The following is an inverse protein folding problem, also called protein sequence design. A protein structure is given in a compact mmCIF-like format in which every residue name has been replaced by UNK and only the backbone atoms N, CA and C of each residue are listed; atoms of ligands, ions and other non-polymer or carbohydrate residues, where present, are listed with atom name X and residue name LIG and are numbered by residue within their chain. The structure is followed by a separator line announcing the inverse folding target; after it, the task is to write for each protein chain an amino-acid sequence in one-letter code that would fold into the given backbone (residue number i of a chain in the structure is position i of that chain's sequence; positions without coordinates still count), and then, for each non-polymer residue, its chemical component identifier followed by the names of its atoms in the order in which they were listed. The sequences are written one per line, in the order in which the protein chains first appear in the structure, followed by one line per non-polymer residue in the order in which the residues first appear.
data_IF_534957186581
#
_entry.id   IF_534957186581
#
_cell.length_a   1.000
_cell.length_b   1.000
_cell.length_c   1.000
_cell.angle_alpha   90.00
_cell.angle_beta   90.00
_cell.angle_gamma   90.00
#
_symmetry.space_group_name_H-M   'P 1'
#
loop_
_entity.id
_entity.type
_entity.pdbx_description
1 polymer ?
#
# COMPACT_ATOMS: atom_id res chain seq x y z
N UNK A 1 28.10 -17.62 -15.35
CA UNK A 1 26.62 -18.65 -15.91
C UNK A 1 26.04 -19.09 -14.26
N UNK A 2 25.42 -18.28 -13.46
CA UNK A 2 24.46 -18.48 -12.22
C UNK A 2 23.77 -20.56 -12.95
N UNK A 3 23.93 -21.25 -12.41
CA UNK A 3 23.38 -22.76 -12.15
C UNK A 3 21.99 -22.51 -11.40
N UNK A 4 20.92 -22.64 -12.50
CA UNK A 4 19.78 -22.42 -11.67
C UNK A 4 18.63 -23.97 -11.82
N UNK A 5 18.48 -24.26 -10.52
CA UNK A 5 17.84 -25.25 -10.41
C UNK A 5 16.49 -25.51 -10.48
N UNK A 6 15.51 -25.83 -10.79
CA UNK A 6 14.15 -25.88 -11.03
C UNK A 6 14.02 -26.79 -9.89
N UNK A 7 12.58 -26.52 -9.17
CA UNK A 7 12.21 -27.78 -7.92
C UNK A 7 10.73 -27.92 -8.66
N UNK A 8 10.09 -29.07 -8.10
CA UNK A 8 8.55 -29.41 -8.69
C UNK A 8 7.80 -28.64 -7.50
N UNK A 9 8.10 -28.28 -6.60
CA UNK A 9 7.15 -27.89 -5.29
C UNK A 9 7.89 -26.76 -4.18
N UNK A 10 7.05 -26.56 -3.35
CA UNK A 10 7.69 -25.48 -2.33
C UNK A 10 8.33 -26.63 -1.40
N UNK A 11 9.28 -26.40 -0.78
CA UNK A 11 9.98 -27.17 0.76
C UNK A 11 9.28 -27.13 1.63
N UNK A 12 8.90 -28.54 2.13
CA UNK A 12 7.78 -28.60 2.91
C UNK A 12 8.16 -28.29 4.19
N UNK A 13 9.72 -29.11 4.61
CA UNK A 13 10.78 -29.26 5.84
C UNK A 13 11.91 -28.77 5.73
N UNK A 14 12.41 -28.05 6.49
CA UNK A 14 13.98 -27.56 6.24
C UNK A 14 15.31 -28.28 6.10
N UNK A 15 15.71 -27.77 4.86
CA UNK A 15 16.90 -28.79 4.62
C UNK A 15 18.51 -28.76 4.94
N UNK A 16 18.48 -29.65 5.52
CA UNK A 16 20.31 -29.67 6.11
C UNK A 16 20.83 -30.31 4.99
N UNK A 17 22.30 -29.44 4.15
CA UNK A 17 23.19 -29.96 3.21
C UNK A 17 24.25 -30.11 4.78
N UNK A 18 25.15 -31.20 4.42
CA UNK A 18 26.54 -31.74 4.85
C UNK A 18 27.27 -30.85 4.08
N UNK A 19 27.93 -29.41 4.51
CA UNK A 19 29.27 -29.21 4.09
C UNK A 19 30.73 -29.63 3.12
N UNK A 20 30.60 -29.87 2.51
CA UNK A 20 32.13 -30.58 2.41
C UNK A 20 33.28 -29.66 3.18
N UNK A 21 34.26 -30.21 3.03
CA UNK A 21 35.44 -29.98 3.90
C UNK A 21 36.43 -29.00 3.24
N UNK A 22 36.10 -28.54 1.66
CA UNK A 22 36.41 -27.41 1.03
C UNK A 22 35.81 -26.30 0.83
N UNK A 23 34.17 -26.29 1.51
CA UNK A 23 33.52 -25.39 1.43
C UNK A 23 33.96 -23.92 0.80
N UNK A 24 33.73 -22.75 -0.07
CA UNK A 24 34.16 -21.84 0.23
C UNK A 24 32.88 -20.27 0.04
N UNK A 25 32.64 -19.36 0.53
CA UNK A 25 31.73 -18.63 0.24
C UNK A 25 31.32 -18.42 -1.21
N UNK A 26 32.45 -18.41 -1.91
CA UNK A 26 31.98 -18.38 -3.58
C UNK A 26 31.20 -19.86 -4.07
N UNK A 27 30.68 -21.29 -2.86
CA UNK A 27 30.47 -22.14 -3.28
C UNK A 27 28.55 -21.99 -2.94
N UNK A 28 28.34 -20.47 -2.61
CA UNK A 28 26.90 -20.17 -1.73
C UNK A 28 26.27 -19.97 -3.65
N UNK A 29 25.04 -21.41 -3.96
CA UNK A 29 24.01 -20.52 -4.95
C UNK A 29 22.83 -20.22 -4.07
N UNK A 30 22.90 -18.72 -4.89
CA UNK A 30 21.58 -18.32 -4.41
C UNK A 30 20.00 -18.97 -5.20
N UNK A 31 19.93 -19.69 -4.17
CA UNK A 31 18.32 -20.18 -4.46
C UNK A 31 17.11 -19.52 -4.46
N UNK A 32 16.85 -19.14 -5.68
CA UNK A 32 15.51 -18.12 -6.52
C UNK A 32 13.98 -19.06 -6.13
N UNK A 33 13.40 -19.55 -5.68
CA UNK A 33 12.03 -20.14 -5.36
C UNK A 33 10.89 -19.33 -6.27
N UNK A 34 10.71 -19.63 -7.32
CA UNK A 34 9.96 -18.71 -8.90
C UNK A 34 8.87 -19.98 -8.46
N UNK A 35 7.69 -19.38 -8.04
CA UNK A 35 6.84 -19.92 -7.65
C UNK A 35 5.52 -19.01 -9.15
N UNK A 36 5.39 -20.22 -10.42
CA UNK A 36 4.40 -19.61 -11.51
C UNK A 36 2.71 -19.90 -11.24
N UNK A 37 2.10 -19.39 -10.33
CA UNK A 37 0.72 -19.14 -10.52
C UNK A 37 -0.17 -18.42 -11.34
N UNK A 38 -0.19 -18.94 -12.52
CA UNK A 38 -1.40 -18.20 -13.25
C UNK A 38 -2.67 -17.85 -12.73
N UNK A 39 -2.10 -17.11 -12.77
CA UNK A 39 -3.89 -16.17 -11.72
C UNK A 39 -4.90 -15.21 -13.24
N UNK A 40 -6.46 -15.64 -13.07
CA UNK A 40 -6.88 -15.00 -13.71
C UNK A 40 -7.84 -14.51 -12.83
N UNK A 41 -7.31 -12.88 -13.13
CA UNK A 41 -8.01 -11.74 -12.30
C UNK A 41 -9.49 -11.46 -12.97
N UNK A 42 -9.97 -11.45 -12.00
CA UNK A 42 -11.65 -11.00 -12.11
C UNK A 42 -11.55 -9.64 -11.22
N UNK A 43 -12.38 -8.36 -12.18
CA UNK A 43 -12.67 -7.29 -11.91
C UNK A 43 -13.99 -6.78 -11.97
N UNK A 44 -14.89 -6.27 -11.19
CA UNK A 44 -16.02 -6.04 -11.48
C UNK A 44 -16.72 -4.40 -11.01
N UNK A 45 -16.39 -3.79 -11.90
CA UNK A 45 -16.64 -2.20 -11.97
C UNK A 45 -17.86 -1.94 -11.54
N UNK A 46 -18.93 -2.59 -10.92
CA UNK A 46 -20.63 -3.10 -10.71
C UNK A 46 -20.57 -2.41 -9.22
N UNK A 47 -20.68 -1.16 -9.40
CA UNK A 47 -20.84 -0.26 -7.96
C UNK A 47 -21.76 -0.33 -6.90
N UNK A 48 -22.71 -1.07 -7.22
CA UNK A 48 -24.39 -1.58 -7.00
C UNK A 48 -23.66 -1.94 -5.96
N UNK A 49 -24.37 -1.62 -4.42
CA UNK A 49 -24.41 -1.52 -2.93
C UNK A 49 -25.14 -3.44 -2.84
N UNK A 50 -24.14 -4.34 -2.79
CA UNK A 50 -24.21 -5.49 -2.48
C UNK A 50 -24.31 -6.03 -0.96
N UNK A 51 -25.17 -5.64 -0.44
CA UNK A 51 -25.53 -6.24 1.08
C UNK A 51 -25.04 -7.53 1.59
N UNK A 52 -24.08 -7.15 1.84
CA UNK A 52 -22.96 -8.87 2.01
C UNK A 52 -22.33 -8.80 3.58
N UNK A 53 -22.30 -9.81 3.53
CA UNK A 53 -21.31 -10.77 5.37
C UNK A 53 -19.73 -9.27 4.65
N UNK A 54 -19.31 -9.13 3.86
CA UNK A 54 -18.13 -8.35 3.37
C UNK A 54 -18.33 -7.27 4.19
N UNK A 55 -19.53 -6.64 3.13
CA UNK A 55 -19.87 -5.22 3.50
C UNK A 55 -19.78 -4.88 5.55
N UNK A 56 -20.70 -5.54 5.91
CA UNK A 56 -20.52 -5.30 7.12
C UNK A 56 -19.67 -5.62 8.30
N UNK A 57 -18.53 -6.42 7.67
CA UNK A 57 -17.24 -7.16 8.15
C UNK A 57 -16.22 -5.35 7.74
N UNK A 58 -16.18 -4.80 6.73
CA UNK A 58 -15.52 -3.16 5.95
C UNK A 58 -16.53 -2.33 7.44
N UNK A 59 -17.62 -2.03 7.62
CA UNK A 59 -18.25 -1.13 8.14
C UNK A 59 -17.83 -1.57 9.89
N UNK A 60 -17.95 -2.47 10.18
CA UNK A 60 -17.53 -3.01 11.48
C UNK A 60 -15.64 -2.28 11.84
N UNK A 61 -14.91 -2.59 11.25
CA UNK A 61 -13.48 -2.53 10.88
C UNK A 61 -12.98 -1.15 11.35
N UNK A 62 -14.45 -0.08 10.13
CA UNK A 62 -14.18 1.06 10.08
C UNK A 62 -14.63 1.64 11.24
N UNK A 63 -15.62 1.37 12.21
CA UNK A 63 -16.24 1.89 13.48
C UNK A 63 -15.15 1.39 14.52
N UNK A 64 -14.50 0.28 14.63
CA UNK A 64 -13.11 -0.13 15.41
C UNK A 64 -12.36 0.45 15.48
N UNK A 65 -11.81 1.54 14.14
CA UNK A 65 -10.33 2.12 14.28
C UNK A 65 -10.53 3.51 14.22
N UNK A 66 -11.32 3.98 12.58
CA UNK A 66 -11.24 5.39 12.28
C UNK A 66 -12.23 5.30 10.76
N UNK A 67 -13.35 5.98 11.24
CA UNK A 67 -14.61 6.07 10.24
C UNK A 67 -14.45 7.20 10.11
N UNK A 68 -14.25 7.91 8.65
CA UNK A 68 -14.34 9.35 8.20
C UNK A 68 -15.77 9.52 7.78
N UNK A 69 -16.54 8.85 7.88
CA UNK A 69 -18.03 9.66 8.05
C UNK A 69 -18.61 9.65 9.26
N UNK A 70 -17.95 9.42 10.41
CA UNK A 70 -18.78 9.60 11.20
C UNK A 70 -17.43 10.34 12.65
N UNK A 71 -16.25 10.44 12.29
CA UNK A 71 -14.95 10.59 12.95
C UNK A 71 -15.08 12.07 12.94
N UNK A 72 -15.12 12.80 11.16
CA UNK A 72 -14.94 13.85 10.80
C UNK A 72 -16.61 14.54 10.47
N UNK A 73 -16.03 16.05 11.15
CA UNK A 73 -17.31 16.84 11.13
C UNK A 73 -17.08 17.65 9.14
N UNK A 74 -17.44 17.25 8.13
CA UNK A 74 -17.19 17.26 7.11
C UNK A 74 -17.99 19.02 7.02
N UNK A 75 -19.26 19.58 8.18
CA UNK A 75 -19.33 20.68 7.50
C UNK A 75 -18.18 22.04 8.36
N UNK A 76 -17.38 21.59 8.76
CA UNK A 76 -16.08 22.19 8.78
C UNK A 76 -14.88 22.53 7.47
N UNK A 77 -15.56 22.76 6.42
CA UNK A 77 -14.38 23.31 5.52
C UNK A 77 -13.51 24.36 5.61
N UNK A 78 -12.00 23.87 5.34
CA UNK A 78 -11.37 25.53 5.26
C UNK A 78 -11.90 26.37 4.07
N UNK A 79 -11.52 27.50 4.58
CA UNK A 79 -11.77 28.66 3.90
C UNK A 79 -11.09 28.91 3.09
N UNK A 80 -11.14 29.80 1.78
CA UNK A 80 -10.30 29.54 0.57
C UNK A 80 -8.94 31.16 1.22
N UNK A 81 -9.19 31.64 1.85
CA UNK A 81 -8.14 32.74 2.38
C UNK A 81 -7.47 32.14 3.70
N UNK A 82 -7.63 30.85 4.36
CA UNK A 82 -6.78 30.06 4.99
C UNK A 82 -6.05 28.91 4.56
N UNK A 83 -4.54 28.57 4.98
CA UNK A 83 -3.60 27.79 4.58
C UNK A 83 -4.29 26.37 4.98
N UNK A 84 -4.33 25.19 3.94
CA UNK A 84 -4.22 23.67 4.11
C UNK A 84 -3.65 23.22 5.00
N UNK A 85 -2.76 23.51 4.92
CA UNK A 85 -1.73 22.87 5.86
C UNK A 85 -0.82 24.19 6.48
N UNK A 86 -0.32 23.96 8.05
CA UNK A 86 0.48 24.75 8.80
C UNK A 86 1.95 24.98 7.63
N UNK A 87 1.90 26.63 6.97
CA UNK A 87 3.15 26.98 6.44
C UNK A 87 4.39 26.36 7.24
N UNK A 88 4.36 26.52 8.22
CA UNK A 88 5.70 26.16 9.01
C UNK A 88 5.82 24.37 8.77
N UNK A 89 4.77 23.81 8.69
CA UNK A 89 4.94 22.00 8.22
C UNK A 89 5.35 22.40 6.47
N UNK A 90 5.54 23.11 5.56
CA UNK A 90 5.89 22.92 4.37
C UNK A 90 6.95 23.59 4.25
N UNK A 91 7.97 22.48 3.85
CA UNK A 91 9.54 22.65 3.94
C UNK A 91 9.69 23.36 2.49
N UNK A 92 9.18 22.75 1.47
CA UNK A 92 8.58 23.63 -0.12
C UNK A 92 8.47 25.49 0.57
N UNK A 93 7.87 26.05 1.35
CA UNK A 93 7.88 27.24 1.08
C UNK A 93 9.13 28.04 1.75
N UNK A 94 10.19 27.42 2.14
CA UNK A 94 11.64 27.93 2.39
C UNK A 94 12.29 28.43 1.29
N UNK A 95 12.74 29.53 0.50
CA UNK A 95 13.33 29.52 -0.43
C UNK A 95 12.54 30.63 -1.50
N UNK A 96 12.55 30.70 -2.62
CA UNK A 96 12.13 31.51 -3.63
C UNK A 96 10.69 31.67 -3.45
N UNK A 97 10.23 30.92 -3.00
CA UNK A 97 8.42 30.70 -2.88
C UNK A 97 8.16 31.34 -1.59
N UNK A 98 8.44 31.99 -0.51
CA UNK A 98 8.53 32.24 0.44
C UNK A 98 8.19 34.30 -0.15
N UNK A 99 8.71 34.30 -1.30
CA UNK A 99 9.22 36.03 -1.71
C UNK A 99 8.11 36.51 -2.49
N UNK A 100 6.94 35.45 -2.46
CA UNK A 100 5.85 35.54 -3.41
C UNK A 100 4.98 36.54 -2.48
N UNK A 101 3.84 37.28 -2.78
CA UNK A 101 3.52 37.74 -2.16
C UNK A 101 1.74 36.31 -1.80
N UNK A 102 1.20 36.94 -0.47
CA UNK A 102 0.48 36.21 0.16
C UNK A 102 -0.13 35.29 -0.39
N UNK A 103 -1.06 36.00 -1.30
CA UNK A 103 -2.33 35.35 -2.07
C UNK A 103 -1.78 34.54 -3.05
N UNK A 104 -0.40 34.67 -3.88
CA UNK A 104 -0.01 33.54 -4.63
C UNK A 104 0.78 32.78 -3.65
N UNK A 105 1.41 32.91 -2.55
CA UNK A 105 1.25 31.75 -1.75
C UNK A 105 0.58 30.82 -1.48
N UNK A 106 -0.41 31.31 -0.91
CA UNK A 106 -1.74 30.55 -0.64
C UNK A 106 -2.41 29.74 -1.85
N UNK A 107 -2.42 30.24 -2.68
CA UNK A 107 -3.26 29.69 -4.06
C UNK A 107 -2.06 28.63 -4.49
N UNK A 108 -0.91 28.94 -4.51
CA UNK A 108 0.32 27.72 -4.70
C UNK A 108 0.22 26.27 -3.30
N UNK A 109 0.10 26.96 -2.61
CA UNK A 109 -0.40 25.82 -1.26
C UNK A 109 -1.45 24.67 -0.96
N UNK A 110 -2.82 25.65 -2.61
CA UNK A 110 -3.92 24.78 -2.56
C UNK A 110 -3.67 23.98 -3.62
N UNK A 111 -2.41 24.35 -4.69
CA UNK A 111 -2.77 23.05 -5.41
C UNK A 111 -1.45 22.39 -5.57
N UNK A 112 -0.66 22.85 -4.55
CA UNK A 112 0.64 21.84 -3.74
C UNK A 112 -0.63 20.26 -3.07
N UNK A 113 -1.52 21.04 -2.51
CA UNK A 113 -2.33 19.83 -1.78
C UNK A 113 -3.04 18.91 -2.13
N UNK A 114 -3.87 19.61 -3.39
CA UNK A 114 -4.38 19.28 -4.40
C UNK A 114 -3.89 18.18 -4.86
N UNK A 115 -2.80 18.24 -5.54
CA UNK A 115 -1.78 17.16 -6.05
C UNK A 115 -1.58 16.46 -5.27
N UNK A 116 -0.84 16.60 -3.71
CA UNK A 116 -0.26 15.60 -2.91
C UNK A 116 -1.52 14.71 -2.72
N UNK A 117 -2.64 14.77 -2.34
CA UNK A 117 -3.75 14.55 -2.01
C UNK A 117 -4.05 13.09 -3.25
N UNK A 118 -3.81 13.99 -4.52
CA UNK A 118 -4.04 12.98 -5.60
C UNK A 118 -2.99 11.81 -5.69
N UNK A 119 -2.00 12.15 -5.76
CA UNK A 119 -0.92 10.79 -5.64
C UNK A 119 -0.99 10.65 -4.53
N UNK A 120 -1.89 10.46 -3.35
CA UNK A 120 -1.68 9.59 -2.32
C UNK A 120 -3.03 8.98 -2.45
N UNK A 121 -4.15 9.22 -3.38
CA UNK A 121 -5.45 8.49 -3.62
C UNK A 121 -4.80 7.58 -4.85
N UNK A 122 -4.00 8.03 -5.97
CA UNK A 122 -3.44 7.05 -6.89
C UNK A 122 -2.86 6.03 -6.39
N UNK A 123 -1.83 6.43 -4.95
CA UNK A 123 -1.07 5.27 -4.57
C UNK A 123 -1.95 4.37 -3.72
N UNK A 124 -2.62 4.31 -3.26
CA UNK A 124 -3.32 3.33 -2.02
C UNK A 124 -4.46 2.60 -3.35
N UNK A 125 -4.75 3.58 -4.42
CA UNK A 125 -5.30 2.07 -5.67
C UNK A 125 -4.23 1.25 -6.29
N UNK A 126 -3.05 1.60 -6.30
CA UNK A 126 -1.76 0.30 -6.80
C UNK A 126 -1.52 0.03 -5.94
N UNK A 127 -1.25 0.80 -4.31
CA UNK A 127 -1.27 -0.25 -3.10
C UNK A 127 -2.27 -1.77 -2.81
N UNK A 128 -3.63 -1.43 -3.05
CA UNK A 128 -4.77 -2.30 -2.95
C UNK A 128 -4.66 -2.81 -3.82
N UNK A 129 -4.63 -2.50 -4.89
CA UNK A 129 -4.05 -3.68 -5.78
C UNK A 129 -2.90 -4.55 -5.98
N UNK A 130 -1.92 -3.60 -5.07
CA UNK A 130 -1.08 -5.13 -5.13
C UNK A 130 -1.37 -5.73 -3.20
N UNK A 131 -2.00 -5.63 -2.79
CA UNK A 131 -2.49 -6.54 -1.65
C UNK A 131 -3.22 -7.49 -1.82
N UNK A 132 -4.40 -7.15 -2.72
CA UNK A 132 -5.16 -8.02 -3.39
C UNK A 132 -4.06 -8.97 -4.01
N UNK A 133 -3.44 -8.55 -4.72
CA UNK A 133 -2.29 -10.51 -5.37
C UNK A 133 -1.63 -10.69 -4.59
N UNK A 134 -1.56 -10.31 -3.45
CA UNK A 134 -0.63 -11.38 -2.17
C UNK A 134 -1.53 -12.10 -1.65
N UNK A 135 -2.58 -11.37 -1.20
CA UNK A 135 -3.69 -12.04 -0.82
C UNK A 135 -4.30 -13.26 -1.19
N UNK A 136 -4.40 -13.22 -2.74
CA UNK A 136 -3.80 -14.89 -2.97
C UNK A 136 -3.18 -16.00 -3.06
N UNK A 137 -1.83 -15.08 -2.80
CA UNK A 137 -0.82 -15.87 -2.93
C UNK A 137 -0.52 -16.36 -1.26
N UNK A 138 -1.76 -16.24 -0.26
CA UNK A 138 -2.19 -16.56 0.81
C UNK A 138 -2.76 -17.74 0.53
N UNK A 139 -1.85 -18.94 1.40
CA UNK A 139 -2.82 -20.50 0.94
C UNK A 139 -3.86 -20.85 2.15
N UNK A 140 -3.59 -19.91 3.19
CA UNK A 140 -4.49 -19.98 4.73
C UNK A 140 -5.13 -18.86 5.02
N UNK A 141 -6.42 -18.83 5.08
CA UNK A 141 -7.82 -18.02 5.35
C UNK A 141 -7.23 -16.87 6.63
N UNK A 142 -6.69 -17.40 7.83
CA UNK A 142 -5.96 -16.32 8.58
C UNK A 142 -4.89 -15.28 8.06
N UNK A 143 -3.96 -15.76 7.31
CA UNK A 143 -2.95 -15.23 6.57
C UNK A 143 -3.62 -14.14 5.59
N UNK A 144 -4.36 -14.34 4.92
CA UNK A 144 -4.90 -13.73 3.75
C UNK A 144 -5.74 -12.72 4.50
N UNK A 145 -6.45 -12.64 5.62
CA UNK A 145 -6.93 -11.73 6.72
C UNK A 145 -5.73 -10.49 7.14
N UNK A 146 -4.05 -11.24 7.60
CA UNK A 146 -3.40 -10.65 8.20
C UNK A 146 -2.71 -9.90 6.82
N UNK A 147 -2.70 -10.34 5.62
CA UNK A 147 -2.00 -9.59 4.53
C UNK A 147 -3.01 -8.41 3.85
N UNK A 148 -4.32 -8.47 3.95
CA UNK A 148 -5.24 -7.24 3.76
C UNK A 148 -5.12 -6.05 4.69
N UNK A 149 -4.60 -6.77 5.85
CA UNK A 149 -4.55 -5.47 6.97
C UNK A 149 -3.42 -5.08 7.37
N UNK A 150 -1.96 -5.84 6.90
CA UNK A 150 -0.62 -5.48 7.45
C UNK A 150 -0.37 -4.23 6.46
N UNK A 151 -0.70 -3.41 5.61
CA UNK A 151 -0.06 -2.81 4.68
C UNK A 151 -0.44 -1.31 5.12
N UNK A 152 -1.25 -1.08 6.13
CA UNK A 152 -1.98 0.07 6.61
C UNK A 152 -1.04 -0.17 8.25
#
# INVERSE_FOLDING_TARGET
MKVITKVDGPPVDPREFDLPENFSPNHIEDIAEIFQTPMTGHYNWDYTDADSRIKKLYELGKELNWDGEIDLDWSKGIARDEYPIKPEMVARLEGPLAALPEEKRLEYMRHDQAWALSQFLHGEQGSSLGSLSTSFLCTHLSSKIICCFSDF
#
